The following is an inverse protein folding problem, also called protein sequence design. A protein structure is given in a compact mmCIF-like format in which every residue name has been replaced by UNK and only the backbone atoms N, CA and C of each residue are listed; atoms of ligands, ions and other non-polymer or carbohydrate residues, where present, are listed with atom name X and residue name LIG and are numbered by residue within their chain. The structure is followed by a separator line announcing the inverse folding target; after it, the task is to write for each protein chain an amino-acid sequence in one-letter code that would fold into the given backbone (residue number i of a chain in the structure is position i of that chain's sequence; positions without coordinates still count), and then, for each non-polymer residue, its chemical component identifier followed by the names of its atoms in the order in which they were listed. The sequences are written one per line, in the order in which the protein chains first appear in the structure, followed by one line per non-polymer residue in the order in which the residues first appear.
data_IF_245553856994
#
_entry.id   IF_245553856994
#
_cell.length_a   1.000
_cell.length_b   1.000
_cell.length_c   1.000
_cell.angle_alpha   90.00
_cell.angle_beta   90.00
_cell.angle_gamma   90.00
#
_symmetry.space_group_name_H-M   'P 1'
#
loop_
_entity.id
_entity.type
_entity.pdbx_description
1 polymer ?
#
# COMPACT_ATOMS: atom_id res chain seq x y z
N UNK A 1 36.67 -8.28 65.75
CA UNK A 1 37.43 -7.36 65.57
C UNK A 1 37.01 -6.65 64.38
N UNK A 2 36.54 -5.05 64.19
CA UNK A 2 37.58 -3.52 63.99
C UNK A 2 38.35 -3.51 62.87
N UNK A 3 37.78 -2.64 61.73
CA UNK A 3 38.20 -1.35 61.96
C UNK A 3 37.62 -0.76 60.42
N UNK A 4 36.87 0.10 60.17
CA UNK A 4 37.05 1.47 59.96
C UNK A 4 37.95 1.79 58.62
N UNK A 5 38.01 2.79 57.98
CA UNK A 5 37.63 3.99 57.58
C UNK A 5 36.99 4.72 56.51
N UNK A 6 36.25 5.53 56.26
CA UNK A 6 36.34 6.66 54.91
C UNK A 6 37.47 7.40 55.45
N UNK A 7 38.30 7.85 54.10
CA UNK A 7 38.19 8.97 54.06
C UNK A 7 37.98 9.54 53.19
N UNK A 8 37.03 11.19 52.88
CA UNK A 8 36.58 12.12 52.20
C UNK A 8 37.62 12.68 51.56
N UNK A 9 38.01 12.50 50.35
CA UNK A 9 38.49 13.45 49.75
C UNK A 9 37.40 13.80 48.18
N UNK A 10 37.00 15.75 48.63
CA UNK A 10 36.72 16.30 48.04
C UNK A 10 37.49 16.69 46.56
N UNK A 11 37.11 16.42 45.78
CA UNK A 11 37.89 16.69 44.30
C UNK A 11 36.29 17.61 43.29
N UNK A 12 36.66 18.74 43.38
CA UNK A 12 36.10 19.50 42.21
C UNK A 12 35.17 18.95 40.94
N UNK A 13 34.20 19.68 40.46
CA UNK A 13 33.42 19.37 40.02
C UNK A 13 34.00 20.16 38.62
N UNK A 14 34.70 19.65 37.49
CA UNK A 14 34.85 19.77 35.97
C UNK A 14 34.43 18.98 35.18
N UNK A 15 33.56 20.52 34.08
CA UNK A 15 32.80 19.90 32.84
C UNK A 15 33.13 18.72 31.93
N UNK A 16 31.94 18.10 32.09
CA UNK A 16 30.96 17.76 30.40
C UNK A 16 31.99 17.17 29.12
N UNK A 17 31.60 16.21 28.63
CA UNK A 17 32.58 14.96 27.92
C UNK A 17 33.32 15.72 26.58
N UNK A 18 34.64 14.95 26.03
CA UNK A 18 35.24 15.40 25.18
C UNK A 18 34.01 14.59 23.83
N UNK A 19 33.32 15.45 23.14
CA UNK A 19 33.15 15.23 21.71
C UNK A 19 33.81 15.42 20.77
N UNK A 20 33.95 14.64 19.80
CA UNK A 20 34.86 14.74 18.70
C UNK A 20 35.86 14.39 18.12
N UNK A 21 36.82 13.63 18.11
CA UNK A 21 37.29 13.21 16.65
C UNK A 21 37.36 11.47 16.35
N UNK A 22 36.45 11.21 15.57
CA UNK A 22 36.67 9.93 14.48
C UNK A 22 36.84 10.34 13.70
N UNK A 23 37.94 11.06 13.04
CA UNK A 23 38.17 10.98 11.65
C UNK A 23 38.46 10.03 10.61
N UNK A 24 36.60 9.46 10.68
CA UNK A 24 36.56 8.80 9.45
C UNK A 24 35.95 9.28 8.21
N UNK A 25 37.25 9.56 7.11
CA UNK A 25 36.81 10.08 6.38
C UNK A 25 35.35 9.65 5.37
N UNK A 26 34.31 10.24 4.92
CA UNK A 26 33.22 9.38 4.63
C UNK A 26 34.16 9.12 2.89
N UNK A 27 34.45 7.60 3.21
CA UNK A 27 34.29 7.36 1.57
C UNK A 27 32.53 6.60 1.03
N UNK A 28 32.34 8.41 0.26
CA UNK A 28 31.14 7.75 -0.07
C UNK A 28 31.21 6.94 -1.13
N UNK A 29 29.75 5.65 -0.85
CA UNK A 29 30.06 4.53 -1.87
C UNK A 29 30.18 4.81 -3.30
N UNK A 30 30.64 4.81 -4.03
CA UNK A 30 30.75 5.09 -5.31
C UNK A 30 29.59 3.96 -5.77
N UNK A 31 28.48 4.41 -6.52
CA UNK A 31 27.28 3.58 -6.78
C UNK A 31 26.87 3.02 -5.33
N UNK A 32 25.96 3.02 -5.13
CA UNK A 32 24.70 2.53 -4.13
C UNK A 32 24.02 2.19 -5.32
N UNK A 33 24.00 0.95 -6.31
CA UNK A 33 22.64 0.74 -6.33
C UNK A 33 21.57 0.58 -5.54
N UNK A 34 20.61 1.36 -5.97
CA UNK A 34 19.71 1.92 -5.21
C UNK A 34 18.47 0.86 -5.45
N UNK A 35 18.83 -0.38 -4.39
CA UNK A 35 18.01 -1.87 -4.67
C UNK A 35 16.52 -1.60 -4.31
N UNK A 36 15.71 -0.75 -5.68
CA UNK A 36 14.52 -0.47 -4.97
C UNK A 36 13.75 -2.23 -4.47
N UNK A 37 13.61 -2.30 -3.61
CA UNK A 37 12.77 -3.67 -3.47
C UNK A 37 11.04 -3.23 -4.10
N UNK A 38 10.86 -3.64 -5.10
CA UNK A 38 9.56 -4.01 -5.48
C UNK A 38 8.77 -4.92 -4.37
N UNK A 39 7.72 -4.01 -3.86
CA UNK A 39 7.17 -4.57 -2.99
C UNK A 39 6.42 -5.78 -4.21
N UNK A 40 6.50 -7.20 -3.67
CA UNK A 40 6.47 -8.71 -4.15
C UNK A 40 5.16 -8.73 -4.11
N UNK A 41 3.80 -8.41 -5.07
CA UNK A 41 2.88 -8.57 -5.00
C UNK A 41 1.70 -9.84 -4.54
N UNK A 42 1.44 -10.06 -4.11
CA UNK A 42 0.22 -11.30 -4.16
C UNK A 42 -1.02 -11.31 -3.94
N UNK A 43 -1.65 -12.31 -4.54
CA UNK A 43 -2.94 -12.51 -4.49
C UNK A 43 -2.98 -14.16 -3.98
N UNK A 44 -3.67 -14.27 -2.83
CA UNK A 44 -3.60 -15.27 -2.07
C UNK A 44 -2.07 -15.85 -1.69
N UNK A 45 -1.68 -16.97 -1.97
CA UNK A 45 -0.40 -17.63 -1.63
C UNK A 45 0.43 -17.44 -3.26
N UNK A 46 0.13 -16.77 -4.00
CA UNK A 46 0.65 -16.55 -5.40
C UNK A 46 1.14 -15.42 -5.74
N UNK A 47 2.37 -15.00 -6.08
CA UNK A 47 3.34 -13.89 -6.94
C UNK A 47 2.54 -13.93 -8.19
N UNK A 48 2.72 -12.49 -8.22
CA UNK A 48 1.91 -12.34 -9.95
C UNK A 48 2.74 -11.18 -10.80
N UNK A 49 2.63 -11.10 -11.59
CA UNK A 49 3.30 -9.45 -12.41
C UNK A 49 2.08 -8.46 -12.88
N UNK A 50 2.15 -7.38 -11.97
CA UNK A 50 1.33 -6.37 -11.81
C UNK A 50 0.69 -5.85 -12.99
N UNK A 51 1.97 -6.23 -14.18
CA UNK A 51 1.82 -5.53 -15.71
C UNK A 51 1.14 -6.48 -16.59
N UNK A 52 0.82 -7.61 -16.37
CA UNK A 52 0.17 -8.63 -17.06
C UNK A 52 -0.92 -8.93 -16.20
N UNK A 53 -1.16 -9.81 -14.79
CA UNK A 53 -2.46 -9.52 -14.10
C UNK A 53 -2.68 -8.65 -12.79
N UNK A 54 -4.08 -8.72 -12.43
CA UNK A 54 -4.64 -8.26 -11.15
C UNK A 54 -5.04 -9.62 -10.08
N UNK A 55 -5.06 -8.97 -8.99
CA UNK A 55 -5.92 -10.06 -8.29
C UNK A 55 -7.09 -9.38 -8.16
N UNK A 56 -8.50 -10.50 -8.03
CA UNK A 56 -10.10 -10.40 -8.39
C UNK A 56 -10.46 -11.55 -7.59
N UNK A 57 -10.96 -11.35 -6.19
CA UNK A 57 -11.34 -12.44 -5.58
C UNK A 57 -10.44 -13.67 -5.38
N UNK A 58 -9.44 -13.25 -4.69
CA UNK A 58 -7.97 -13.96 -4.43
C UNK A 58 -8.07 -14.90 -5.45
N UNK A 59 -8.63 -14.35 -6.92
CA UNK A 59 -7.59 -15.48 -8.21
C UNK A 59 -7.16 -13.96 -8.82
N UNK A 60 -6.40 -14.62 -9.93
CA UNK A 60 -5.20 -14.12 -11.02
C UNK A 60 -5.84 -13.94 -11.99
N UNK A 61 -6.31 -12.61 -12.73
CA UNK A 61 -6.90 -12.67 -13.88
C UNK A 61 -6.47 -11.37 -14.82
N UNK A 62 -5.92 -12.20 -15.72
CA UNK A 62 -5.27 -11.20 -17.01
C UNK A 62 -5.44 -10.22 -17.21
N UNK A 63 -5.06 -8.67 -17.40
CA UNK A 63 -5.63 -7.27 -17.44
C UNK A 63 -6.52 -7.27 -18.58
N UNK A 64 -6.62 -7.81 -19.25
CA UNK A 64 -7.54 -7.43 -20.78
C UNK A 64 -9.20 -8.46 -20.39
N UNK A 65 -8.98 -9.03 -18.74
CA UNK A 65 -10.43 -10.01 -18.83
C UNK A 65 -11.78 -8.78 -18.39
N UNK A 66 -12.90 -8.89 -19.29
CA UNK A 66 -13.72 -8.36 -19.08
C UNK A 66 -14.94 -9.03 -18.65
N UNK A 67 -15.87 -8.30 -18.14
CA UNK A 67 -17.40 -8.87 -17.75
C UNK A 67 -18.36 -8.11 -18.21
N UNK A 68 -19.52 -8.89 -18.31
CA UNK A 68 -20.77 -7.80 -18.36
C UNK A 68 -22.03 -7.55 -17.34
N UNK A 69 -22.50 -6.45 -17.10
CA UNK A 69 -23.20 -6.26 -16.02
C UNK A 69 -24.68 -5.17 -17.74
N UNK A 70 -25.44 -6.24 -17.06
CA UNK A 70 -26.49 -6.07 -17.80
C UNK A 70 -26.09 -5.38 -19.48
N UNK A 71 -26.03 -4.62 -20.16
CA UNK A 71 -25.83 -4.39 -21.90
C UNK A 71 -24.41 -3.62 -21.30
N UNK A 72 -23.45 -3.46 -20.36
CA UNK A 72 -22.42 -3.18 -20.23
C UNK A 72 -20.90 -4.03 -20.38
N UNK A 73 -19.93 -3.76 -20.59
CA UNK A 73 -18.67 -4.85 -20.69
C UNK A 73 -17.77 -4.09 -19.83
N UNK A 74 -17.26 -4.61 -18.84
CA UNK A 74 -16.04 -3.80 -18.28
C UNK A 74 -14.89 -4.81 -17.88
N UNK A 75 -14.13 -3.89 -17.25
CA UNK A 75 -12.67 -4.59 -17.43
C UNK A 75 -12.63 -4.75 -15.77
N UNK A 76 -12.45 -6.02 -15.48
CA UNK A 76 -12.71 -7.15 -14.09
C UNK A 76 -11.30 -5.99 -12.99
N UNK A 77 -9.91 -6.05 -13.75
CA UNK A 77 -8.78 -5.16 -12.70
C UNK A 77 -8.81 -4.02 -13.09
N UNK A 78 -9.93 -2.85 -13.28
CA UNK A 78 -10.07 -1.93 -13.22
C UNK A 78 -11.41 -1.23 -13.08
N UNK A 79 -11.92 -2.05 -13.16
CA UNK A 79 -13.63 -1.39 -12.77
C UNK A 79 -14.60 -2.81 -11.73
N UNK A 80 -15.81 -2.22 -11.39
CA UNK A 80 -16.70 -3.00 -10.40
C UNK A 80 -18.11 -2.45 -10.56
N UNK A 81 -18.76 -3.44 -10.80
CA UNK A 81 -20.43 -3.46 -11.05
C UNK A 81 -21.68 -3.05 -9.98
N UNK A 82 -21.81 -1.92 -9.63
CA UNK A 82 -23.12 -2.07 -8.27
C UNK A 82 -24.36 -1.84 -8.87
N UNK A 83 -24.82 -2.59 -7.90
CA UNK A 83 -26.61 -2.27 -7.94
C UNK A 83 -26.98 -0.69 -7.76
N UNK A 84 -28.08 -0.44 -8.45
CA UNK A 84 -27.90 0.96 -7.96
C UNK A 84 -29.50 0.57 -7.12
N UNK A 85 -29.28 1.07 -6.16
CA UNK A 85 -30.57 0.99 -5.15
C UNK A 85 -31.27 2.08 -5.12
N UNK A 86 -32.20 1.98 -5.15
CA UNK A 86 -33.51 3.06 -4.87
C UNK A 86 -35.34 2.11 -5.01
N UNK A 87 -35.19 1.21 -6.05
CA UNK A 87 -36.37 0.30 -6.40
C UNK A 87 -36.20 -0.87 -6.89
N UNK A 88 -36.98 -1.24 -7.33
CA UNK A 88 -36.78 -3.09 -8.12
C UNK A 88 -37.15 -2.84 -9.48
N UNK A 89 -36.08 -1.27 -10.03
CA UNK A 89 -35.72 -1.51 -11.33
C UNK A 89 -34.46 -2.04 -11.58
N UNK A 90 -34.13 -2.65 -12.26
CA UNK A 90 -32.95 -3.61 -12.73
C UNK A 90 -31.83 -2.75 -13.23
N UNK A 91 -31.81 -1.62 -12.48
CA UNK A 91 -30.59 -0.46 -13.35
C UNK A 91 -28.87 -0.98 -12.41
N UNK A 92 -27.86 -1.05 -13.12
CA UNK A 92 -27.05 -1.13 -12.58
C UNK A 92 -25.52 -0.35 -13.22
N UNK A 93 -24.71 0.16 -12.27
CA UNK A 93 -23.73 1.30 -12.62
C UNK A 93 -22.27 0.13 -12.28
N UNK A 94 -21.33 0.73 -13.40
CA UNK A 94 -20.14 0.36 -13.57
C UNK A 94 -19.38 1.74 -13.09
N UNK A 95 -18.42 1.33 -12.27
CA UNK A 95 -17.38 2.53 -11.44
C UNK A 95 -15.87 2.00 -11.54
N UNK A 96 -15.13 2.79 -11.30
CA UNK A 96 -13.51 2.91 -10.78
C UNK A 96 -13.38 1.80 -9.71
N UNK A 97 -12.58 0.97 -9.61
CA UNK A 97 -12.55 0.37 -8.95
C UNK A 97 -11.39 0.82 -7.54
N UNK A 98 -12.21 1.03 -6.41
CA UNK A 98 -11.95 1.73 -5.01
C UNK A 98 -13.03 2.79 -4.83
N UNK A 99 -13.75 3.35 -5.44
CA UNK A 99 -15.75 3.88 -5.54
C UNK A 99 -15.73 3.03 -5.13
N UNK A 100 -16.93 3.90 -3.88
CA UNK A 100 -18.38 3.22 -3.64
C UNK A 100 -19.65 3.35 -4.31
N UNK A 101 -19.90 2.20 -3.86
CA UNK A 101 -21.41 2.49 -4.76
C UNK A 101 -22.02 3.11 -4.28
N UNK A 102 -22.26 3.17 -3.06
CA UNK A 102 -22.94 4.91 -2.24
C UNK A 102 -22.45 5.74 -3.03
N UNK A 103 -21.28 6.74 -2.96
CA UNK A 103 -20.64 7.40 -4.23
C UNK A 103 -22.01 8.06 -5.05
N UNK A 104 -21.96 9.45 -4.94
CA UNK A 104 -22.85 10.61 -5.71
C UNK A 104 -22.05 10.20 -7.13
N UNK A 105 -22.49 9.70 -8.35
CA UNK A 105 -22.43 9.82 -9.53
C UNK A 105 -21.23 10.43 -9.96
N UNK A 106 -20.17 9.74 -10.63
CA UNK A 106 -19.58 10.30 -11.48
C UNK A 106 -19.44 10.53 -13.01
N UNK A 107 -18.48 11.01 -13.68
CA UNK A 107 -18.66 11.57 -14.89
C UNK A 107 -18.07 10.63 -15.48
N UNK A 108 -17.24 9.42 -14.89
CA UNK A 108 -16.66 8.16 -15.31
C UNK A 108 -17.72 7.44 -15.22
N UNK A 109 -18.89 7.34 -14.73
CA UNK A 109 -19.86 5.86 -14.03
C UNK A 109 -20.41 5.87 -15.15
N UNK A 110 -20.67 4.12 -15.62
CA UNK A 110 -21.29 3.74 -16.68
C UNK A 110 -22.85 2.98 -15.80
N UNK A 111 -23.76 3.52 -16.74
CA UNK A 111 -25.20 3.46 -16.20
C UNK A 111 -25.70 2.09 -17.21
N UNK A 112 -26.51 1.12 -16.39
CA UNK A 112 -26.78 0.05 -17.91
C UNK A 112 -28.11 -0.49 -17.30
N UNK A 113 -28.96 -1.23 -17.87
CA UNK A 113 -30.04 -1.50 -17.68
C UNK A 113 -30.32 -3.11 -18.03
N UNK A 114 -30.70 -3.79 -17.21
CA UNK A 114 -31.00 -5.12 -17.64
C UNK A 114 -32.18 -5.00 -18.58
N UNK A 115 -31.91 -6.22 -19.78
CA UNK A 115 -33.07 -6.31 -20.77
C UNK A 115 -33.58 -7.52 -20.71
N UNK A 116 -34.78 -7.48 -20.35
CA UNK A 116 -35.94 -8.78 -20.39
C UNK A 116 -35.68 -9.63 -21.65
#
# INVERSE_FOLDING_TARGET
TSSLFCPTVVLAALDIPMLLWSHGAPVSPKGASLMLCQALRRCGDKLYDPLQHCCYDDALVPLTRTQRCGNCTFSVCFEQCCPWSFRPQEAFVVKGKGQMCSSVQSLDDRVCRRVS
#
